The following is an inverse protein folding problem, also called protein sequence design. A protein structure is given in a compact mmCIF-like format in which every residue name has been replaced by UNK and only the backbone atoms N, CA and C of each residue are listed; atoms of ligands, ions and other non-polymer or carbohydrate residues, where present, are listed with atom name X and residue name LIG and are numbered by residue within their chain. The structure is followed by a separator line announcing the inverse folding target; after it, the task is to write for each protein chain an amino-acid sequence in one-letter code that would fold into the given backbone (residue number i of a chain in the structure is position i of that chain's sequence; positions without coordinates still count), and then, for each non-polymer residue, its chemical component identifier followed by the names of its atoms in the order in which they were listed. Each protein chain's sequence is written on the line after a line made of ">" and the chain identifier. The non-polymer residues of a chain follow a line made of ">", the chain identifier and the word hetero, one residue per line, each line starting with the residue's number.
data_IF_169659730911
#
_entry.id   IF_169659730911
#
_cell.length_a   1.000
_cell.length_b   1.000
_cell.length_c   1.000
_cell.angle_alpha   90.00
_cell.angle_beta   90.00
_cell.angle_gamma   90.00
#
_symmetry.space_group_name_H-M   'P 1'
#
loop_
_entity.id
_entity.type
_entity.pdbx_description
1 polymer ?
#
# COMPACT_ATOMS: atom_id res chain seq x y z
N UNK A 1 9.16 -6.30 -2.58
CA UNK A 1 8.93 -6.56 -1.25
C UNK A 1 10.63 -7.23 -1.03
N UNK A 2 11.00 -8.35 -1.55
CA UNK A 2 12.07 -8.60 -1.33
C UNK A 2 13.50 -8.10 -1.74
N UNK A 3 13.62 -6.82 -2.56
CA UNK A 3 14.18 -5.97 -3.12
C UNK A 3 14.76 -4.82 -1.96
N UNK A 4 13.74 -4.55 -0.89
CA UNK A 4 13.62 -3.03 -0.37
C UNK A 4 13.70 -3.68 1.13
N UNK A 5 12.69 -4.90 1.68
CA UNK A 5 12.58 -5.43 2.98
C UNK A 5 13.91 -5.61 3.63
N UNK A 6 14.91 -6.29 3.02
CA UNK A 6 16.04 -6.62 3.83
C UNK A 6 15.75 -7.56 4.49
N UNK A 7 14.83 -8.36 4.25
CA UNK A 7 14.71 -9.81 5.15
C UNK A 7 14.11 -10.68 4.44
N UNK A 8 14.27 -12.27 4.93
CA UNK A 8 13.89 -13.45 4.13
C UNK A 8 12.62 -13.08 3.48
N UNK A 9 12.02 -13.46 1.80
CA UNK A 9 11.14 -13.15 1.85
C UNK A 9 10.39 -14.47 0.01
N UNK A 10 10.10 -15.53 1.18
CA UNK A 10 9.45 -16.85 0.17
C UNK A 10 8.12 -16.32 -0.47
N UNK A 11 7.99 -17.11 -1.46
CA UNK A 11 6.54 -16.82 -2.63
C UNK A 11 6.22 -17.98 -2.49
N UNK A 12 4.65 -18.67 -2.02
CA UNK A 12 4.40 -20.10 -2.79
C UNK A 12 2.64 -20.11 -2.28
N UNK A 13 1.91 -20.35 -3.31
CA UNK A 13 0.79 -20.25 -3.01
C UNK A 13 0.23 -21.22 -2.11
N UNK A 14 0.65 -21.90 -1.51
CA UNK A 14 0.13 -22.38 -0.09
C UNK A 14 1.85 -22.04 1.00
N UNK A 15 0.51 -20.90 1.48
CA UNK A 15 1.37 -20.23 2.67
C UNK A 15 1.43 -21.17 3.90
N UNK A 16 0.86 -21.73 3.90
CA UNK A 16 1.75 -22.80 5.35
C UNK A 16 3.15 -23.61 5.00
N UNK A 17 2.98 -23.78 3.60
CA UNK A 17 4.08 -24.92 3.32
C UNK A 17 5.24 -23.68 3.07
N UNK A 18 5.23 -22.30 2.86
CA UNK A 18 5.92 -21.39 2.65
C UNK A 18 6.63 -20.99 3.95
N UNK A 19 5.44 -20.49 4.73
CA UNK A 19 6.35 -20.32 6.06
C UNK A 19 7.09 -21.55 6.90
N UNK A 20 6.75 -22.82 6.82
CA UNK A 20 7.46 -23.60 7.40
C UNK A 20 8.80 -23.43 6.27
N UNK A 21 9.27 -23.55 5.28
CA UNK A 21 9.85 -23.51 4.20
C UNK A 21 10.99 -22.32 4.74
N UNK A 22 9.95 -21.51 4.94
CA UNK A 22 11.37 -20.04 5.57
C UNK A 22 11.89 -20.06 6.89
N UNK A 23 11.22 -20.47 7.84
CA UNK A 23 11.35 -21.09 9.22
C UNK A 23 12.81 -22.44 9.31
N UNK A 24 12.66 -23.23 8.06
CA UNK A 24 13.34 -23.91 8.15
C UNK A 24 14.97 -23.30 7.73
N UNK A 25 14.74 -22.44 6.59
CA UNK A 25 15.83 -22.09 5.85
C UNK A 25 16.30 -20.42 6.71
N UNK A 26 15.85 -19.87 7.47
CA UNK A 26 15.88 -18.97 8.16
C UNK A 26 15.42 -19.10 10.03
N UNK A 27 16.36 -20.27 11.15
CA UNK A 27 15.46 -20.33 12.27
C UNK A 27 15.28 -19.21 13.07
N UNK A 28 16.61 -18.29 12.61
CA UNK A 28 16.26 -16.72 13.59
C UNK A 28 15.04 -16.23 13.11
N UNK A 29 14.08 -16.52 12.39
CA UNK A 29 12.86 -15.95 12.20
C UNK A 29 11.71 -15.75 13.48
N UNK A 30 11.46 -14.84 13.92
CA UNK A 30 10.71 -14.88 14.79
C UNK A 30 8.92 -14.32 14.53
N UNK A 31 9.15 -13.47 13.73
CA UNK A 31 8.05 -12.98 13.46
C UNK A 31 7.49 -13.02 11.41
N UNK A 32 6.49 -13.54 11.17
CA UNK A 32 6.03 -13.45 9.22
C UNK A 32 4.89 -12.45 9.32
N UNK A 33 5.32 -11.92 8.49
CA UNK A 33 4.08 -11.47 8.12
C UNK A 33 3.52 -11.53 6.40
N UNK A 34 2.63 -11.90 6.77
CA UNK A 34 2.00 -12.49 5.09
C UNK A 34 1.60 -11.06 4.48
N UNK A 35 1.80 -10.77 3.58
CA UNK A 35 1.63 -9.88 2.63
C UNK A 35 -0.32 -10.45 1.72
N UNK A 36 -1.03 -9.58 1.65
CA UNK A 36 -2.36 -10.30 1.04
C UNK A 36 -2.53 -11.57 1.93
N UNK A 37 -2.53 -11.63 2.87
CA UNK A 37 -2.80 -13.11 3.50
C UNK A 37 -4.08 -13.55 4.21
N UNK A 38 -4.90 -12.29 3.95
CA UNK A 38 -6.20 -12.57 4.78
C UNK A 38 -7.35 -13.51 4.41
N UNK A 39 -7.28 -13.85 3.23
CA UNK A 39 -8.03 -14.70 2.53
C UNK A 39 -7.14 -16.10 2.52
N UNK A 40 -6.18 -16.00 3.26
CA UNK A 40 -5.58 -17.82 3.50
C UNK A 40 -5.59 -18.13 5.12
N UNK A 41 -6.94 -18.41 4.86
CA UNK A 41 -7.20 -19.00 6.58
C UNK A 41 -6.50 -20.43 6.97
N UNK A 42 -6.17 -21.24 6.04
CA UNK A 42 -5.34 -22.29 5.95
C UNK A 42 -3.96 -22.61 7.03
N UNK A 43 -3.44 -20.77 6.93
CA UNK A 43 -2.67 -20.28 7.68
C UNK A 43 -2.89 -19.55 9.15
N UNK A 44 -2.77 -19.99 9.85
CA UNK A 44 -2.92 -19.42 11.17
C UNK A 44 -2.19 -18.28 11.31
N UNK A 45 -2.40 -16.94 12.15
CA UNK A 45 -2.12 -15.79 12.23
C UNK A 45 -2.61 -15.81 13.47
N UNK A 46 -1.81 -14.90 14.07
CA UNK A 46 -1.57 -14.42 15.66
C UNK A 46 -2.64 -13.17 15.24
N UNK A 47 -2.01 -11.96 14.69
CA UNK A 47 -2.76 -11.11 14.66
C UNK A 47 -2.79 -10.87 12.71
N UNK A 48 -4.05 -9.99 12.95
CA UNK A 48 -4.60 -9.89 12.10
C UNK A 48 -5.09 -7.83 11.17
N UNK A 49 -4.12 -7.30 10.29
CA UNK A 49 -4.27 -6.29 10.03
C UNK A 49 -5.14 -5.88 8.32
N UNK A 50 -6.39 -5.17 8.76
CA UNK A 50 -7.17 -4.71 7.55
C UNK A 50 -6.20 -3.58 7.09
N UNK A 51 -6.66 -3.39 5.51
CA UNK A 51 -6.07 -2.05 4.80
C UNK A 51 -7.60 -1.77 3.98
N UNK A 52 -7.35 -0.34 4.64
CA UNK A 52 -8.51 0.24 3.69
C UNK A 52 -7.88 1.86 3.06
N UNK A 53 -8.42 1.92 1.51
CA UNK A 53 -7.81 3.21 1.06
C UNK A 53 -9.29 4.18 1.89
N UNK A 54 -9.34 5.74 1.05
CA UNK A 54 -10.33 6.52 1.04
C UNK A 54 -11.39 5.54 1.11
N UNK A 55 -11.69 4.92 -0.12
CA UNK A 55 -12.92 4.21 -0.27
C UNK A 55 -13.76 3.75 0.57
N UNK A 56 -12.97 2.91 1.87
CA UNK A 56 -13.49 2.53 2.72
C UNK A 56 -14.29 1.25 2.24
N UNK A 57 -15.22 0.80 2.84
CA UNK A 57 -15.91 -0.11 2.34
C UNK A 57 -16.99 0.10 1.06
N UNK A 58 -16.71 1.13 0.26
CA UNK A 58 -17.30 1.47 -1.38
C UNK A 58 -19.09 1.31 -0.68
N UNK A 59 -19.62 0.49 -1.47
CA UNK A 59 -21.11 0.74 -1.44
C UNK A 59 -21.78 -0.68 -0.49
N UNK A 60 -20.26 -0.96 0.11
CA UNK A 60 -21.01 -2.39 1.59
C UNK A 60 -21.44 -3.44 0.52
N UNK A 61 -21.07 -4.09 -0.68
CA UNK A 61 -21.46 -5.14 -0.95
C UNK A 61 -20.22 -6.30 -1.34
N UNK A 62 -20.72 -7.57 -1.30
CA UNK A 62 -19.16 -8.37 -1.55
C UNK A 62 -19.40 -8.32 -3.18
N UNK A 63 -18.37 -8.83 -4.14
CA UNK A 63 -18.29 -8.98 -5.11
C UNK A 63 -18.72 -10.25 -5.68
N UNK A 64 -19.66 -10.15 -6.70
CA UNK A 64 -19.28 -8.76 -8.08
C UNK A 64 -20.25 -8.06 -7.89
N UNK A 65 -21.05 -7.83 -6.95
CA UNK A 65 -21.84 -6.08 -6.14
C UNK A 65 -21.50 -5.10 -6.01
N UNK A 66 -20.09 -5.40 -5.17
CA UNK A 66 -19.82 -4.36 -4.71
C UNK A 66 -18.18 -4.73 -4.63
N UNK A 67 -17.28 -4.13 -4.15
CA UNK A 67 -15.44 -4.02 -3.80
C UNK A 67 -15.24 -5.19 -3.03
N UNK A 68 -16.06 -5.61 -2.02
CA UNK A 68 -16.05 -5.86 -0.93
C UNK A 68 -15.39 -7.90 -1.11
N UNK A 69 -14.56 -7.91 -0.91
CA UNK A 69 -14.17 -10.10 -0.76
C UNK A 69 -14.72 -10.44 0.26
N UNK A 70 -14.89 -9.73 1.51
CA UNK A 70 -15.57 -10.46 2.75
C UNK A 70 -16.26 -9.24 3.20
N UNK A 71 -16.91 -9.50 4.19
CA UNK A 71 -17.93 -8.77 4.99
C UNK A 71 -16.69 -7.68 5.83
N UNK A 72 -18.01 -6.57 5.65
CA UNK A 72 -16.68 -5.37 6.42
C UNK A 72 -16.97 -5.53 8.16
N UNK A 73 -18.26 -6.61 8.31
CA UNK A 73 -17.91 -7.03 9.95
C UNK A 73 -16.82 -7.99 10.03
N UNK A 74 -15.98 -8.69 9.10
CA UNK A 74 -15.39 -10.07 9.40
C UNK A 74 -14.29 -9.49 10.81
N UNK A 75 -14.24 -10.73 11.38
CA UNK A 75 -12.95 -10.41 12.62
C UNK A 75 -12.18 -10.15 12.17
N UNK A 76 -11.23 -8.91 13.23
CA UNK A 76 -10.21 -8.48 12.79
C UNK A 76 -9.41 -7.70 14.21
N UNK A 77 -8.32 -7.59 14.26
CA UNK A 77 -7.50 -6.89 14.89
C UNK A 77 -6.99 -5.96 15.15
N UNK A 78 -6.67 -5.06 13.82
CA UNK A 78 -6.30 -3.84 13.80
C UNK A 78 -7.09 -3.76 12.05
N UNK A 79 -7.64 -2.19 12.14
CA UNK A 79 -7.81 -1.36 10.84
C UNK A 79 -6.70 -0.42 10.68
N UNK A 80 -5.99 -0.29 9.38
CA UNK A 80 -5.38 0.52 8.91
C UNK A 80 -5.90 1.17 7.79
N UNK A 81 -6.45 2.67 7.65
CA UNK A 81 -6.74 3.30 6.89
C UNK A 81 -5.82 4.22 6.30
N UNK A 82 -5.27 4.31 4.75
CA UNK A 82 -4.53 4.74 4.02
C UNK A 82 -5.10 5.81 3.00
N UNK A 83 -5.38 6.90 4.07
CA UNK A 83 -5.93 8.08 3.37
C UNK A 83 -5.66 9.38 4.23
N UNK A 84 -5.75 10.66 3.61
CA UNK A 84 -5.09 11.81 4.07
C UNK A 84 -6.64 12.38 5.60
N UNK A 85 -7.36 11.93 4.91
CA UNK A 85 -8.81 12.39 5.66
C UNK A 85 -8.80 11.59 6.96
N UNK A 86 -10.01 12.06 7.88
CA UNK A 86 -10.03 11.03 9.27
C UNK A 86 -10.58 9.72 9.26
N UNK A 87 -9.97 8.27 9.64
CA UNK A 87 -10.42 7.32 9.59
C UNK A 87 -12.02 7.35 10.13
N UNK A 88 -12.78 8.11 10.45
CA UNK A 88 -13.92 8.19 11.25
C UNK A 88 -15.04 7.99 9.92
N UNK A 89 -14.27 9.12 8.99
CA UNK A 89 -14.89 9.15 7.42
C UNK A 89 -15.35 8.23 6.31
N UNK A 90 -14.40 7.30 6.33
CA UNK A 90 -13.51 6.41 5.45
C UNK A 90 -14.76 4.59 5.96
N UNK A 91 -14.80 4.73 7.55
CA UNK A 91 -15.32 3.48 7.79
C UNK A 91 -16.82 3.73 8.49
N UNK A 92 -17.10 4.52 9.20
CA UNK A 92 -18.34 5.36 10.13
C UNK A 92 -17.91 4.76 11.68
N UNK A 93 -18.88 4.91 12.75
CA UNK A 93 -18.72 4.68 13.67
C UNK A 93 -18.84 3.60 14.26
N UNK A 94 -17.93 2.93 15.12
CA UNK A 94 -17.56 1.91 15.52
C UNK A 94 -16.64 1.07 14.98
N UNK A 95 -16.09 0.93 14.09
CA UNK A 95 -14.25 0.89 14.00
C UNK A 95 -13.41 0.87 15.25
N UNK A 96 -13.42 0.00 15.95
CA UNK A 96 -12.04 0.04 17.17
C UNK A 96 -11.17 -0.33 16.61
N UNK A 97 -10.37 0.48 17.34
CA UNK A 97 -8.77 0.23 16.86
C UNK A 97 -8.28 0.83 15.37
N UNK A 98 -8.41 1.75 15.00
CA UNK A 98 -8.27 2.11 13.60
C UNK A 98 -7.12 3.20 13.64
N UNK A 99 -5.94 2.98 12.73
CA UNK A 99 -4.99 3.57 12.78
C UNK A 99 -4.95 4.42 11.38
N UNK A 100 -4.73 5.34 11.46
CA UNK A 100 -4.60 6.85 10.03
C UNK A 100 -2.92 6.01 9.99
N UNK A 101 -2.75 6.15 8.30
CA UNK A 101 -1.91 6.07 7.79
C UNK A 101 -1.73 6.78 6.44
N UNK A 102 -0.15 7.55 6.03
CA UNK A 102 -0.87 8.41 4.88
C UNK A 102 0.58 7.59 4.10
N UNK A 103 -0.01 7.23 2.66
CA UNK A 103 1.25 7.10 1.58
C UNK A 103 1.56 8.13 0.98
N UNK A 104 2.58 8.46 1.41
CA UNK A 104 3.50 9.75 0.60
C UNK A 104 4.68 9.11 -0.09
N UNK A 105 4.22 9.74 -1.80
CA UNK A 105 5.72 9.80 -2.54
C UNK A 105 6.23 10.70 -2.35
N UNK A 106 7.77 11.19 -1.92
CA UNK A 106 8.81 11.93 -2.11
C UNK A 106 9.52 12.09 -3.12
N UNK A 107 10.24 10.62 -3.13
CA UNK A 107 11.33 10.25 -4.33
C UNK A 107 11.24 9.76 -5.65
N UNK A 108 11.24 9.78 -6.34
CA UNK A 108 11.12 9.31 -7.60
C UNK A 108 12.73 8.27 -7.73
N UNK A 109 12.57 7.34 -8.26
CA UNK A 109 13.91 6.41 -8.15
C UNK A 109 13.70 6.15 -9.90
N UNK A 110 15.16 5.95 -10.41
CA UNK A 110 15.15 5.92 -11.65
C UNK A 110 15.26 4.37 -11.68
N UNK A 111 14.26 4.07 -13.46
CA UNK A 111 13.75 2.57 -13.01
C UNK A 111 15.15 1.73 -13.32
N UNK A 112 15.82 2.07 -14.13
CA UNK A 112 17.35 1.70 -14.67
C UNK A 112 18.59 1.60 -13.80
N UNK A 113 18.40 2.78 -12.42
CA UNK A 113 19.67 2.67 -12.09
C UNK A 113 18.88 3.27 -10.90
N UNK A 114 18.13 2.33 -9.81
CA UNK A 114 17.77 2.92 -8.35
C UNK A 114 18.56 3.68 -7.55
N UNK A 115 19.56 3.32 -7.63
CA UNK A 115 20.67 4.74 -6.09
C UNK A 115 20.10 5.62 -7.17
N UNK A 116 20.02 6.07 -7.87
CA UNK A 116 19.25 7.87 -8.63
C UNK A 116 18.17 7.79 -8.08
N UNK A 117 18.32 8.92 -7.31
CA UNK A 117 16.88 9.08 -6.29
C UNK A 117 16.88 10.80 -6.88
N UNK A 118 15.91 11.32 -7.18
CA UNK A 118 15.17 12.68 -7.27
C UNK A 118 13.94 12.96 -6.57
N UNK A 119 14.27 13.30 -5.40
CA UNK A 119 13.18 14.39 -4.62
C UNK A 119 12.02 14.88 -6.05
N UNK A 120 10.71 14.47 -5.75
CA UNK A 120 9.66 14.97 -6.46
C UNK A 120 9.40 16.73 -6.47
N UNK A 121 10.09 17.05 -5.43
CA UNK A 121 9.77 19.06 -5.70
C UNK A 121 11.52 19.51 -5.87
N UNK A 122 12.25 18.66 -6.32
CA UNK A 122 13.27 19.11 -6.87
C UNK A 122 13.57 20.17 -7.83
N UNK A 123 13.99 21.03 -8.01
CA UNK A 123 14.24 22.49 -9.06
C UNK A 123 14.74 21.83 -10.16
N UNK A 124 15.27 20.74 -10.42
CA UNK A 124 14.98 20.16 -11.96
C UNK A 124 13.59 19.42 -12.31
N UNK A 125 12.91 19.27 -11.51
CA UNK A 125 11.39 18.85 -11.77
C UNK A 125 10.75 19.84 -11.78
N UNK A 126 10.58 21.09 -10.98
CA UNK A 126 9.93 21.99 -10.75
C UNK A 126 10.57 23.12 -10.37
N UNK A 127 10.90 24.13 -11.68
CA UNK A 127 12.28 25.26 -11.72
C UNK A 127 11.47 26.23 -11.25
N UNK A 128 12.77 26.95 -10.48
CA UNK A 128 12.17 27.92 -9.87
C UNK A 128 12.12 29.09 -10.75
N UNK A 129 10.75 29.63 -11.15
CA UNK A 129 10.75 30.61 -11.76
C UNK A 129 11.42 30.85 -12.71
N UNK A 130 10.57 31.08 -14.34
CA UNK A 130 11.34 32.19 -15.78
C UNK A 130 11.70 30.90 -16.32
N UNK A 131 11.71 29.79 -16.28
CA UNK A 131 11.58 28.79 -17.15
C UNK A 131 10.03 27.53 -17.44
N UNK A 132 9.94 27.21 -18.38
CA UNK A 132 8.55 26.70 -18.38
C UNK A 132 8.50 24.95 -17.93
N UNK A 133 8.18 24.79 -16.87
CA UNK A 133 8.58 23.76 -15.99
C UNK A 133 8.67 22.74 -17.28
N UNK A 134 9.29 21.51 -16.73
CA UNK A 134 9.40 20.39 -17.77
C UNK A 134 8.34 19.54 -17.49
N UNK A 135 7.28 19.67 -18.69
CA UNK A 135 6.10 18.71 -19.04
C UNK A 135 6.66 17.44 -19.19
N UNK A 136 6.15 16.45 -17.97
CA UNK A 136 6.38 15.11 -18.06
C UNK A 136 5.37 14.12 -18.91
N UNK A 137 5.84 13.20 -19.14
CA UNK A 137 4.78 12.02 -19.51
C UNK A 137 4.69 11.37 -18.05
N UNK A 138 3.68 10.93 -17.62
CA UNK A 138 2.88 10.52 -16.34
C UNK A 138 1.94 9.16 -16.98
N UNK A 139 2.31 8.05 -16.21
CA UNK A 139 1.64 6.62 -16.72
C UNK A 139 1.62 5.74 -15.27
N UNK A 140 0.16 5.76 -15.03
CA UNK A 140 -0.10 4.25 -14.05
C UNK A 140 -0.70 3.59 -14.05
N UNK A 141 -0.09 2.22 -13.73
CA UNK A 141 -0.93 0.83 -13.95
C UNK A 141 -0.69 0.11 -12.21
N UNK A 142 -2.20 1.13 -11.37
CA UNK A 142 -2.39 0.49 -10.30
C UNK A 142 -3.71 0.79 -9.47
N UNK A 143 -4.68 0.26 -8.80
CA UNK A 143 -5.78 0.52 -8.67
C UNK A 143 -6.70 1.31 -8.49
N UNK A 144 -5.58 2.30 -7.78
CA UNK A 144 -6.49 3.99 -8.11
C UNK A 144 -5.04 4.69 -8.72
N UNK A 145 -5.29 4.67 -10.32
CA UNK A 145 -4.75 5.85 -10.74
C UNK A 145 -5.19 7.33 -10.22
N UNK A 146 -5.59 7.97 -10.39
CA UNK A 146 -6.39 9.39 -9.89
C UNK A 146 -5.20 9.26 -9.00
N UNK A 147 -4.96 8.78 -7.98
CA UNK A 147 -4.39 9.37 -6.64
C UNK A 147 -2.78 9.39 -7.08
N UNK A 148 -2.33 8.64 -7.90
CA UNK A 148 -1.19 9.06 -8.39
C UNK A 148 -1.07 10.58 -9.05
N UNK A 149 -1.70 10.64 -9.66
CA UNK A 149 -1.69 11.36 -10.94
C UNK A 149 -1.92 13.09 -9.81
N UNK A 150 -3.01 12.91 -8.82
CA UNK A 150 -3.19 14.08 -8.06
C UNK A 150 -1.56 14.14 -7.16
N UNK A 151 -1.19 13.20 -6.68
CA UNK A 151 0.47 13.21 -5.87
C UNK A 151 1.49 14.01 -6.66
N UNK A 152 1.60 13.62 -8.21
CA UNK A 152 2.39 14.46 -8.74
C UNK A 152 2.07 15.85 -8.80
N UNK A 153 0.77 16.43 -9.18
CA UNK A 153 -0.04 17.59 -9.20
C UNK A 153 0.63 18.07 -7.70
N UNK A 154 -0.02 18.16 -6.74
CA UNK A 154 0.47 18.47 -5.58
C UNK A 154 2.35 18.76 -5.08
N UNK A 155 2.84 17.63 -6.10
CA UNK A 155 4.37 18.11 -5.63
C UNK A 155 4.72 18.95 -6.38
N UNK A 156 3.96 19.75 -7.60
CA UNK A 156 4.65 20.72 -8.40
C UNK A 156 4.44 20.38 -9.79
N UNK A 157 4.52 19.24 -10.24
CA UNK A 157 4.46 18.44 -11.51
C UNK A 157 3.40 18.93 -12.43
N UNK A 158 4.34 19.24 -13.80
CA UNK A 158 3.53 19.40 -15.09
C UNK A 158 3.14 17.93 -15.77
N UNK A 159 1.87 17.19 -15.87
CA UNK A 159 1.79 16.24 -16.42
C UNK A 159 0.61 16.39 -17.45
#
# INVERSE_FOLDING_TARGET
>A
IARRAQCPVLVGRNRVAAAQALLAAYPDVNVIVSDDGLQHYAMQRDIEIVLFDARGVGNGWLLPAGPLREPASRRRDFTVVNAAHSPSDVLGTGSHDVIQMELVGVIAERLGDRSQRLALTSGLLVPDTGHAASRIVAAAGIGNPPRFFAMLRAAGLTI
#
